data_IF_963883675872
#
_entry.id   IF_963883675872
#
_cell.length_a   1.000
_cell.length_b   1.000
_cell.length_c   1.000
_cell.angle_alpha   90.00
_cell.angle_beta   90.00
_cell.angle_gamma   90.00
#
_symmetry.space_group_name_H-M   'P 1'
#
loop_
_entity.id
_entity.type
_entity.pdbx_description
1 polymer ?
#
# COMPACT_ATOMS: atom_id res chain seq x y z
N UNK A 1 -19.76 8.53 8.98
CA UNK A 1 -20.15 7.42 9.22
C UNK A 1 -19.30 6.29 8.85
N UNK A 2 -19.35 5.39 9.44
CA UNK A 2 -18.44 3.90 9.39
C UNK A 2 -19.20 2.87 8.59
N UNK A 3 -19.47 2.95 7.63
CA UNK A 3 -19.78 1.53 7.02
C UNK A 3 -19.82 0.41 7.98
N UNK A 4 -21.22 -0.46 7.97
CA UNK A 4 -20.76 -2.04 8.94
C UNK A 4 -20.48 -2.52 7.60
N UNK A 5 -19.76 -3.38 7.78
CA UNK A 5 -18.90 -4.34 6.98
C UNK A 5 -20.40 -5.57 6.71
N UNK A 6 -20.65 -5.51 5.79
CA UNK A 6 -21.55 -6.70 5.13
C UNK A 6 -20.79 -7.23 4.11
N UNK A 7 -20.48 -9.20 4.75
CA UNK A 7 -19.60 -10.28 3.79
C UNK A 7 -20.73 -10.30 2.40
N UNK A 8 -19.76 -10.16 1.63
CA UNK A 8 -20.13 -10.45 0.27
C UNK A 8 -20.29 -11.92 -0.16
N UNK A 9 -19.25 -12.52 0.37
CA UNK A 9 -19.79 -13.87 1.11
C UNK A 9 -19.89 -14.49 1.98
N UNK A 10 -21.01 -15.24 2.27
CA UNK A 10 -20.93 -15.65 3.60
C UNK A 10 -20.81 -17.15 3.50
N UNK A 11 -20.55 -17.70 4.68
CA UNK A 11 -19.75 -19.06 4.87
C UNK A 11 -20.23 -19.63 5.69
N UNK A 12 -21.92 -20.81 5.21
CA UNK A 12 -22.72 -21.76 5.89
C UNK A 12 -21.81 -22.28 6.97
N UNK A 13 -20.61 -21.95 8.26
CA UNK A 13 -20.37 -22.63 9.11
C UNK A 13 -20.47 -22.43 10.70
N UNK A 14 -20.07 -23.36 11.32
CA UNK A 14 -20.03 -23.04 13.15
C UNK A 14 -19.06 -22.78 13.18
N UNK A 15 -17.64 -22.43 12.96
CA UNK A 15 -16.35 -22.14 12.99
C UNK A 15 -16.20 -20.99 12.66
N UNK A 16 -17.08 -19.57 12.70
CA UNK A 16 -17.27 -18.66 12.31
C UNK A 16 -17.98 -17.54 13.09
N UNK A 17 -17.69 -16.93 13.92
CA UNK A 17 -18.78 -16.18 14.55
C UNK A 17 -18.35 -14.30 14.11
N UNK A 18 -19.90 -13.88 13.32
CA UNK A 18 -19.52 -12.60 13.65
C UNK A 18 -20.31 -11.73 14.66
N UNK A 19 -19.62 -10.73 15.37
CA UNK A 19 -20.12 -9.76 15.90
C UNK A 19 -20.45 -8.40 14.80
N UNK A 20 -20.81 -7.15 15.69
CA UNK A 20 -21.11 -6.16 14.87
C UNK A 20 -19.70 -5.57 14.45
N UNK A 21 -18.30 -5.30 15.47
CA UNK A 21 -16.95 -5.00 14.51
C UNK A 21 -15.78 -5.87 14.65
N UNK A 22 -16.33 -7.38 14.34
CA UNK A 22 -15.06 -8.05 14.92
C UNK A 22 -15.60 -9.94 13.98
N UNK A 23 -15.29 -10.73 13.62
CA UNK A 23 -15.38 -11.82 13.04
C UNK A 23 -14.00 -12.63 13.85
N UNK A 24 -14.39 -13.80 14.27
CA UNK A 24 -13.85 -14.78 15.10
C UNK A 24 -13.93 -16.37 14.18
N UNK A 25 -12.68 -16.78 14.05
CA UNK A 25 -12.71 -18.32 13.22
C UNK A 25 -11.94 -19.30 13.51
N UNK A 26 -12.10 -20.29 14.42
CA UNK A 26 -11.36 -21.65 14.55
C UNK A 26 -11.01 -21.88 13.15
N UNK A 27 -9.01 -22.30 13.32
CA UNK A 27 -8.45 -23.32 12.53
C UNK A 27 -8.24 -24.12 12.59
N UNK A 28 -7.66 -25.53 12.82
CA UNK A 28 -6.79 -26.49 12.66
C UNK A 28 -6.00 -26.42 11.81
N UNK A 29 -4.67 -25.49 12.27
CA UNK A 29 -3.45 -26.20 11.16
C UNK A 29 -2.87 -27.41 11.29
N UNK A 30 -2.20 -27.50 9.83
CA UNK A 30 -1.96 -28.89 9.98
C UNK A 30 -0.85 -28.97 9.50
N UNK A 31 0.49 -29.40 9.39
CA UNK A 31 1.97 -29.98 9.25
C UNK A 31 2.62 -30.68 9.26
N UNK A 32 3.77 -30.76 9.17
CA UNK A 32 4.64 -32.08 9.34
C UNK A 32 5.89 -31.38 9.54
N UNK A 33 6.81 -32.27 10.59
CA UNK A 33 7.88 -32.23 10.94
C UNK A 33 8.50 -33.57 10.17
N UNK A 34 9.80 -33.11 9.56
CA UNK A 34 10.24 -34.09 8.88
C UNK A 34 11.71 -34.40 9.50
N UNK A 35 12.37 -35.71 9.53
CA UNK A 35 13.65 -36.05 9.88
C UNK A 35 14.31 -36.69 8.88
N UNK A 36 15.88 -36.64 8.43
CA UNK A 36 16.31 -36.86 7.66
C UNK A 36 17.04 -38.60 8.29
N UNK A 37 17.06 -39.65 8.08
CA UNK A 37 17.95 -40.43 8.66
C UNK A 37 18.20 -41.79 7.75
N UNK A 38 19.73 -41.35 7.23
CA UNK A 38 20.95 -41.36 6.11
C UNK A 38 19.57 -41.05 4.81
N UNK A 39 18.94 -42.02 4.17
CA UNK A 39 18.10 -42.51 3.22
C UNK A 39 16.69 -42.34 3.19
N UNK A 40 16.28 -42.60 4.29
CA UNK A 40 15.28 -42.42 5.15
C UNK A 40 14.48 -41.20 5.36
N UNK A 41 13.07 -40.80 5.57
CA UNK A 41 12.79 -39.55 5.89
C UNK A 41 11.59 -39.82 7.03
N UNK A 42 12.01 -39.89 8.42
CA UNK A 42 10.92 -39.68 9.19
C UNK A 42 9.81 -38.39 9.21
N UNK A 43 8.55 -38.30 8.78
CA UNK A 43 7.43 -37.78 8.97
C UNK A 43 6.50 -38.03 9.91
N UNK A 44 6.74 -36.84 10.90
CA UNK A 44 5.88 -36.62 11.94
C UNK A 44 5.03 -35.47 11.45
N UNK A 45 3.18 -35.66 11.52
CA UNK A 45 2.32 -34.76 11.49
C UNK A 45 2.10 -34.36 12.95
N UNK A 46 1.59 -32.91 13.08
CA UNK A 46 1.07 -32.31 13.97
C UNK A 46 -0.27 -31.95 13.42
N UNK A 47 -1.07 -31.29 14.51
CA UNK A 47 -1.69 -30.02 14.61
C UNK A 47 -2.07 -29.50 15.75
N UNK A 48 -1.96 -27.94 15.18
CA UNK A 48 -1.95 -26.86 16.20
C UNK A 48 -3.41 -26.16 16.15
N UNK A 49 -4.35 -25.49 17.22
CA UNK A 49 -5.60 -25.21 17.08
C UNK A 49 -5.51 -23.20 17.72
N UNK A 50 -5.65 -23.12 16.40
CA UNK A 50 -5.38 -21.47 16.34
C UNK A 50 -7.18 -20.92 16.28
N UNK A 51 -7.41 -19.74 16.99
CA UNK A 51 -8.43 -18.53 16.93
C UNK A 51 -8.19 -17.29 16.73
N UNK A 52 -8.22 -17.02 15.01
CA UNK A 52 -8.02 -15.92 14.91
C UNK A 52 -9.40 -14.79 14.86
N UNK A 53 -9.29 -13.77 15.19
CA UNK A 53 -9.88 -12.63 15.48
C UNK A 53 -9.57 -11.31 14.15
N UNK A 54 -10.64 -10.72 13.66
CA UNK A 54 -10.55 -9.94 12.54
C UNK A 54 -11.37 -8.50 13.00
N UNK A 55 -10.62 -7.71 13.13
CA UNK A 55 -11.72 -6.42 13.42
C UNK A 55 -12.42 -5.93 11.39
N UNK A 56 -13.81 -5.74 11.89
CA UNK A 56 -14.22 -5.49 10.57
C UNK A 56 -14.26 -4.25 10.08
N UNK A 57 -13.71 -3.17 11.20
CA UNK A 57 -14.01 -1.58 11.01
C UNK A 57 -12.32 -1.74 9.55
N UNK A 58 -13.01 -0.95 8.11
CA UNK A 58 -11.78 -0.77 7.30
C UNK A 58 -11.73 0.68 8.38
N UNK A 59 -10.34 1.10 8.66
CA UNK A 59 -9.59 2.20 9.26
C UNK A 59 -9.25 3.29 7.82
N UNK A 60 -9.94 4.72 8.10
CA UNK A 60 -9.02 5.67 7.28
C UNK A 60 -7.60 5.37 7.26
N UNK A 61 -6.65 5.46 5.92
CA UNK A 61 -5.51 4.42 6.02
C UNK A 61 -4.34 5.72 5.44
N UNK A 62 -3.92 6.07 5.93
CA UNK A 62 -2.69 6.75 5.37
C UNK A 62 -1.23 6.13 5.18
N UNK A 63 -0.49 6.51 3.70
CA UNK A 63 0.76 5.82 3.37
C UNK A 63 1.40 7.31 3.37
N UNK A 64 2.60 6.97 3.80
CA UNK A 64 3.53 7.94 3.45
C UNK A 64 4.97 6.87 2.75
N UNK A 65 5.20 7.49 2.22
CA UNK A 65 6.18 6.84 1.47
C UNK A 65 7.85 7.28 1.63
N UNK A 66 8.99 6.62 1.26
CA UNK A 66 10.26 6.97 1.17
C UNK A 66 10.38 7.06 0.00
N UNK A 67 11.06 8.20 -1.05
CA UNK A 67 11.05 8.68 -2.03
C UNK A 67 9.70 8.28 -2.73
N UNK A 68 8.73 9.19 -2.36
CA UNK A 68 7.26 9.54 -2.84
C UNK A 68 7.88 10.55 -4.16
N UNK A 69 8.62 10.84 -4.88
CA UNK A 69 9.46 12.28 -5.73
C UNK A 69 9.63 11.01 -6.40
N UNK A 70 9.88 9.65 -6.37
CA UNK A 70 10.70 8.61 -7.28
C UNK A 70 9.25 8.34 -8.30
N UNK A 71 9.83 7.53 -9.44
CA UNK A 71 9.22 6.67 -10.07
C UNK A 71 7.79 6.04 -9.41
N UNK A 72 8.33 5.37 -8.40
CA UNK A 72 7.33 4.40 -7.84
C UNK A 72 6.04 5.37 -7.33
N UNK A 73 6.92 6.38 -6.65
CA UNK A 73 5.92 7.37 -5.40
C UNK A 73 4.87 7.95 -6.49
N UNK A 74 5.46 8.72 -7.21
CA UNK A 74 4.68 9.36 -8.47
C UNK A 74 3.06 8.59 -9.02
N UNK A 75 4.05 7.75 -9.57
CA UNK A 75 2.78 6.60 -10.00
C UNK A 75 2.17 6.19 -9.63
N UNK A 76 2.19 5.19 -8.20
CA UNK A 76 1.64 5.18 -6.97
C UNK A 76 0.48 5.77 -6.60
N UNK A 77 1.05 7.50 -6.19
CA UNK A 77 -0.20 8.66 -6.05
C UNK A 77 -1.36 8.88 -7.24
N UNK A 78 -0.22 8.77 -8.38
CA UNK A 78 -1.09 9.21 -9.22
C UNK A 78 -2.35 7.96 -9.63
N UNK A 79 -1.81 6.58 -9.48
CA UNK A 79 -2.71 5.62 -9.64
C UNK A 79 -4.09 5.61 -8.83
N UNK A 80 -3.89 6.41 -7.46
CA UNK A 80 -4.67 6.39 -6.53
C UNK A 80 -5.84 7.20 -6.70
N UNK A 81 -5.14 8.65 -7.13
CA UNK A 81 -6.12 9.82 -7.77
C UNK A 81 -6.86 9.30 -9.07
N UNK A 82 -6.38 9.05 -10.25
CA UNK A 82 -6.77 8.06 -11.00
C UNK A 82 -8.11 7.52 -11.09
N UNK A 83 -7.96 6.52 -10.37
CA UNK A 83 -8.97 5.28 -9.91
C UNK A 83 -9.98 5.91 -8.80
N UNK A 84 -9.81 7.08 -7.86
CA UNK A 84 -10.47 7.49 -7.22
C UNK A 84 -11.44 8.51 -8.00
N UNK A 85 -10.90 9.34 -9.05
CA UNK A 85 -12.02 9.91 -9.69
C UNK A 85 -12.37 9.44 -11.44
N UNK A 86 -12.40 8.20 -11.05
CA UNK A 86 -12.68 7.54 -12.27
C UNK A 86 -12.20 8.16 -13.72
N UNK A 87 -11.24 8.21 -13.69
CA UNK A 87 -10.56 8.98 -14.86
C UNK A 87 -10.38 8.30 -15.86
N UNK A 88 -10.65 8.77 -17.17
CA UNK A 88 -10.58 8.61 -18.47
C UNK A 88 -9.71 9.14 -19.11
N UNK A 89 -8.50 8.59 -19.67
CA UNK A 89 -7.34 9.68 -20.54
C UNK A 89 -6.64 8.69 -21.96
N UNK A 90 -6.38 9.46 -23.31
CA UNK A 90 -6.73 9.24 -24.20
C UNK A 90 -4.67 8.41 -24.25
N UNK A 91 -4.97 7.30 -25.24
CA UNK A 91 -3.86 6.77 -25.62
C UNK A 91 -3.61 6.89 -27.04
N UNK A 92 -2.86 6.21 -27.62
CA UNK A 92 -2.62 6.07 -29.23
C UNK A 92 -3.81 4.80 -29.90
N UNK A 93 -4.08 3.92 -28.87
CA UNK A 93 -5.15 3.28 -29.63
C UNK A 93 -6.59 3.32 -29.26
N UNK A 94 -6.45 4.58 -28.43
CA UNK A 94 -8.17 5.31 -27.98
C UNK A 94 -8.21 5.34 -25.88
N UNK A 95 -8.94 5.75 -25.61
CA UNK A 95 -9.58 6.23 -24.62
C UNK A 95 -9.19 4.81 -23.90
N UNK A 96 -8.28 5.20 -22.46
CA UNK A 96 -8.38 4.03 -21.59
C UNK A 96 -9.08 4.76 -20.15
N UNK A 97 -10.06 3.69 -18.96
CA UNK A 97 -10.24 4.32 -17.66
C UNK A 97 -9.33 3.11 -16.66
N UNK A 98 -9.16 4.50 -15.71
CA UNK A 98 -8.01 3.87 -14.74
C UNK A 98 -8.80 2.75 -14.36
N UNK A 99 -7.31 1.72 -13.78
CA UNK A 99 -7.96 0.59 -13.12
C UNK A 99 -6.57 0.50 -12.13
N UNK A 100 -6.92 -0.45 -11.52
CA UNK A 100 -5.30 -1.50 -10.58
C UNK A 100 -5.32 -2.55 -11.25
N UNK A 101 -4.81 -3.04 -12.73
CA UNK A 101 -4.31 -3.94 -12.97
C UNK A 101 -3.25 -4.75 -12.86
N UNK A 102 -3.17 -5.73 -12.18
CA UNK A 102 -1.50 -5.81 -11.87
C UNK A 102 -1.60 -5.94 -10.63
N UNK A 103 -2.17 -5.51 -9.51
CA UNK A 103 -2.81 -5.79 -7.96
C UNK A 103 -3.22 -6.92 -7.46
N UNK A 104 -2.90 -8.14 -6.98
CA UNK A 104 -3.45 -8.97 -6.94
C UNK A 104 -5.03 -8.62 -5.62
N UNK A 105 -4.89 -7.65 -4.90
CA UNK A 105 -6.21 -7.54 -4.06
C UNK A 105 -7.26 -7.14 -5.15
N UNK A 106 -7.12 -6.23 -6.01
CA UNK A 106 -8.07 -5.38 -7.03
C UNK A 106 -8.41 -6.18 -8.12
N UNK A 107 -7.07 -7.16 -8.13
CA UNK A 107 -8.10 -7.41 -9.68
C UNK A 107 -7.98 -9.03 -10.00
N UNK A 108 -7.75 -9.51 -8.72
CA UNK A 108 -7.34 -11.17 -8.85
C UNK A 108 -8.27 -11.63 -8.20
N UNK A 109 -9.01 -13.11 -8.69
CA UNK A 109 -9.80 -13.84 -8.26
C UNK A 109 -9.22 -14.82 -7.15
N UNK A 110 -10.17 -15.72 -6.31
CA UNK A 110 -10.05 -16.87 -5.44
C UNK A 110 -11.46 -17.78 -6.00
N UNK A 111 -11.32 -18.86 -6.10
CA UNK A 111 -12.17 -20.35 -5.72
C UNK A 111 -12.69 -20.26 -4.81
N UNK A 112 -13.86 -19.91 -4.83
CA UNK A 112 -14.65 -20.56 -3.36
C UNK A 112 -14.84 -21.86 -3.58
N UNK A 113 -15.56 -22.64 -4.53
CA UNK A 113 -15.39 -23.55 -4.64
C UNK A 113 -16.05 -24.69 -5.73
N UNK A 114 -17.39 -25.06 -5.94
CA UNK A 114 -17.85 -25.36 -7.08
C UNK A 114 -19.66 -25.17 -7.16
N UNK A 115 -19.83 -24.92 -7.89
CA UNK A 115 -21.52 -25.20 -8.17
C UNK A 115 -22.40 -26.17 -8.15
N UNK A 116 -23.78 -26.58 -8.34
CA UNK A 116 -24.18 -27.48 -8.20
C UNK A 116 -24.31 -28.56 -9.40
N UNK A 117 -23.26 -27.84 -10.50
CA UNK A 117 -23.10 -28.52 -11.67
C UNK A 117 -22.01 -28.73 -11.88
N UNK A 118 -20.74 -28.41 -10.37
CA UNK A 118 -19.48 -29.18 -10.70
C UNK A 118 -18.44 -27.82 -11.08
N UNK A 119 -18.83 -26.83 -11.59
CA UNK A 119 -18.39 -26.03 -12.49
C UNK A 119 -17.64 -24.77 -11.38
N UNK A 120 -16.46 -24.23 -11.58
CA UNK A 120 -15.90 -24.04 -10.80
C UNK A 120 -16.22 -22.03 -10.51
N UNK A 121 -16.65 -21.67 -8.78
CA UNK A 121 -17.16 -20.27 -8.69
C UNK A 121 -15.92 -19.71 -7.78
N UNK A 122 -15.85 -18.42 -8.71
CA UNK A 122 -14.74 -17.87 -8.12
C UNK A 122 -15.70 -16.23 -7.56
N UNK A 123 -14.78 -15.73 -6.81
CA UNK A 123 -14.90 -14.75 -6.32
C UNK A 123 -13.78 -13.45 -6.28
N UNK A 124 -13.96 -11.99 -6.63
CA UNK A 124 -13.17 -11.10 -6.16
C UNK A 124 -12.64 -11.59 -4.78
N UNK A 125 -10.71 -11.20 -5.37
CA UNK A 125 -9.99 -11.35 -3.66
C UNK A 125 -9.98 -10.75 -2.90
N UNK A 126 -10.62 -9.48 -2.68
CA UNK A 126 -10.92 -8.35 -1.87
C UNK A 126 -12.31 -8.91 -1.21
N UNK A 127 -13.28 -9.45 -1.85
CA UNK A 127 -14.49 -9.17 -1.16
C UNK A 127 -14.73 -10.63 -0.37
N UNK A 128 -13.85 -11.53 0.25
CA UNK A 128 -13.94 -11.64 1.12
C UNK A 128 -13.70 -11.83 2.70
N UNK A 129 -12.96 -10.19 3.03
CA UNK A 129 -12.90 -10.12 4.20
C UNK A 129 -12.58 -8.23 3.73
N UNK A 130 -12.73 -7.42 4.93
CA UNK A 130 -12.82 -6.00 4.73
C UNK A 130 -11.43 -5.70 4.77
N UNK A 131 -11.00 -5.67 3.00
CA UNK A 131 -9.81 -4.76 3.13
C UNK A 131 -9.83 -3.23 2.73
N UNK A 132 -8.89 -2.24 2.72
CA UNK A 132 -8.78 -0.99 2.42
C UNK A 132 -8.78 -0.85 1.31
N UNK A 133 -9.65 0.15 0.18
CA UNK A 133 -9.60 0.40 -0.87
C UNK A 133 -8.47 1.37 -1.22
N UNK A 134 -7.35 1.27 -2.40
CA UNK A 134 -6.51 1.90 -2.28
C UNK A 134 -6.87 3.48 -2.60
N UNK A 135 -8.29 3.57 -3.28
CA UNK A 135 -9.01 4.84 -3.50
C UNK A 135 -9.67 5.70 -1.91
N UNK A 136 -9.02 5.05 -0.83
CA UNK A 136 -9.59 5.98 0.22
C UNK A 136 -7.78 5.75 0.42
N UNK A 137 -6.94 5.64 0.05
CA UNK A 137 -5.76 6.43 0.83
C UNK A 137 -4.96 7.56 0.56
N UNK A 138 -4.62 8.16 2.02
CA UNK A 138 -4.33 9.81 1.92
C UNK A 138 -2.69 9.21 1.90
N UNK A 139 -1.96 9.60 0.82
CA UNK A 139 -1.10 9.79 0.09
C UNK A 139 -0.31 10.90 0.84
N UNK A 140 1.41 10.43 1.39
CA UNK A 140 2.22 11.69 1.52
C UNK A 140 3.45 10.71 1.57
N UNK A 141 5.04 11.76 2.65
CA UNK A 141 6.11 10.75 2.53
C UNK A 141 6.91 12.23 2.17
N UNK A 142 8.47 11.38 1.85
CA UNK A 142 9.33 12.12 2.40
C UNK A 142 10.02 12.08 0.39
N UNK A 143 11.20 12.74 -0.03
CA UNK A 143 11.75 12.42 -0.67
C UNK A 143 13.13 13.69 -0.45
N UNK A 144 14.14 13.05 -1.29
CA UNK A 144 15.32 13.85 -0.98
C UNK A 144 15.69 15.48 -1.79
N UNK A 145 14.21 15.23 -3.15
CA UNK A 145 13.93 16.22 -4.28
C UNK A 145 12.99 16.88 -3.29
N UNK A 146 12.72 17.96 -3.76
CA UNK A 146 11.75 19.26 -3.49
C UNK A 146 10.59 19.24 -4.68
N UNK A 147 11.27 18.69 -5.82
CA UNK A 147 10.17 18.27 -6.96
C UNK A 147 8.39 18.31 -6.34
N UNK A 148 7.80 18.43 -6.73
CA UNK A 148 6.21 18.20 -6.69
C UNK A 148 5.88 17.19 -7.32
N UNK A 149 4.87 16.16 -6.83
CA UNK A 149 4.54 15.17 -8.08
C UNK A 149 4.38 15.11 -9.07
N UNK A 150 3.71 16.37 -9.85
CA UNK A 150 3.45 16.80 -11.40
C UNK A 150 4.71 16.78 -11.99
N UNK A 151 5.57 17.43 -11.61
CA UNK A 151 7.34 17.44 -11.63
C UNK A 151 8.01 15.94 -11.76
N UNK A 152 7.67 15.29 -10.69
CA UNK A 152 7.76 13.65 -10.62
C UNK A 152 7.42 12.62 -11.78
N UNK A 153 6.43 13.27 -12.00
CA UNK A 153 5.30 12.12 -12.88
C UNK A 153 6.06 12.76 -14.65
N UNK A 154 6.14 13.77 -14.97
CA UNK A 154 7.06 14.15 -16.29
C UNK A 154 8.81 13.63 -16.10
N UNK A 155 8.92 13.92 -14.91
CA UNK A 155 10.93 13.12 -14.74
C UNK A 155 10.50 11.74 -15.06
N UNK A 156 9.81 11.06 -14.18
CA UNK A 156 9.39 9.57 -14.09
C UNK A 156 9.54 8.86 -15.73
N UNK A 157 8.47 9.70 -16.74
CA UNK A 157 8.07 8.93 -17.81
C UNK A 157 7.49 7.67 -18.25
N UNK A 158 6.67 7.02 -16.86
CA UNK A 158 6.15 6.27 -16.89
C UNK A 158 4.58 6.16 -17.31
N UNK A 159 3.93 7.32 -17.12
CA UNK A 159 2.54 7.62 -17.41
C UNK A 159 2.24 8.51 -18.55
N UNK A 160 1.08 7.68 -19.43
CA UNK A 160 0.58 8.45 -20.68
C UNK A 160 0.20 10.01 -20.22
N UNK A 161 1.01 10.98 -21.34
CA UNK A 161 0.73 12.32 -21.44
C UNK A 161 -0.69 12.69 -20.93
N UNK A 162 -1.75 12.27 -21.85
CA UNK A 162 -2.69 13.11 -21.31
C UNK A 162 -2.88 12.78 -19.97
N UNK A 163 -2.96 11.77 -19.11
CA UNK A 163 -3.05 11.15 -17.78
C UNK A 163 -2.63 12.30 -16.92
N UNK A 164 -1.02 12.49 -17.38
CA UNK A 164 -0.38 13.69 -16.26
C UNK A 164 -0.97 14.87 -16.58
N UNK A 165 -1.22 15.17 -17.71
CA UNK A 165 -2.20 16.72 -17.87
C UNK A 165 -3.49 16.48 -16.77
N UNK A 166 -4.40 15.71 -16.94
CA UNK A 166 -5.49 15.39 -16.50
C UNK A 166 -5.05 15.35 -14.64
N UNK A 167 -3.79 14.89 -14.23
CA UNK A 167 -3.82 15.05 -12.99
C UNK A 167 -3.02 16.17 -12.51
N UNK A 168 -2.44 16.97 -13.25
CA UNK A 168 -1.52 18.46 -12.90
C UNK A 168 -1.81 18.73 -11.54
N UNK A 169 -3.16 19.55 -11.60
CA UNK A 169 -3.76 20.57 -10.66
C UNK A 169 -3.91 19.78 -9.15
N UNK A 170 -3.87 18.60 -9.24
CA UNK A 170 -4.03 17.66 -7.92
C UNK A 170 -2.77 17.22 -7.89
N UNK A 171 -1.53 16.81 -8.66
CA UNK A 171 -0.27 16.44 -8.00
C UNK A 171 0.80 17.66 -8.00
N UNK A 172 0.63 18.85 -8.46
CA UNK A 172 1.27 19.96 -8.24
C UNK A 172 1.27 20.31 -6.79
N UNK A 173 0.12 20.18 -6.44
CA UNK A 173 0.24 20.53 -4.84
C UNK A 173 0.31 19.37 -4.08
N UNK A 174 1.38 18.70 -4.32
CA UNK A 174 1.87 17.11 -3.16
C UNK A 174 3.54 17.77 -3.44
N UNK A 175 4.07 18.11 -2.09
CA UNK A 175 5.02 18.18 -2.48
C UNK A 175 5.60 17.05 -1.49
N UNK A 176 6.61 16.22 -1.63
CA UNK A 176 7.31 15.12 -0.86
C UNK A 176 7.77 16.52 1.01
N UNK A 177 7.77 16.00 1.83
CA UNK A 177 8.51 16.42 2.94
C UNK A 177 10.12 16.18 2.78
N UNK A 178 11.05 17.10 3.61
CA UNK A 178 12.30 16.75 3.59
C UNK A 178 12.94 15.73 4.19
N UNK A 179 13.74 14.52 3.62
CA UNK A 179 13.59 13.60 3.59
C UNK A 179 15.32 13.76 4.69
N UNK A 180 15.88 12.42 4.72
CA UNK A 180 17.52 12.55 5.41
C UNK A 180 18.57 11.95 4.22
N UNK A 181 19.31 12.64 3.76
CA UNK A 181 20.31 11.80 3.18
C UNK A 181 21.44 11.84 3.60
N UNK A 182 22.48 10.94 3.65
CA UNK A 182 23.47 10.58 3.61
C UNK A 182 24.34 9.50 2.57
N UNK A 183 25.16 10.47 2.45
CA UNK A 183 25.78 10.39 1.19
C UNK A 183 26.36 9.23 0.55
N UNK A 184 27.16 8.00 1.72
CA UNK A 184 27.72 7.43 1.55
C UNK A 184 26.93 5.93 1.08
N UNK A 185 25.81 5.66 1.36
CA UNK A 185 24.36 4.82 1.53
C UNK A 185 23.65 4.72 -0.05
N UNK A 186 23.95 5.85 -0.80
CA UNK A 186 23.58 5.74 -1.93
C UNK A 186 24.35 6.32 -3.02
N UNK A 187 24.21 6.04 -4.50
CA UNK A 187 25.36 6.35 -5.76
C UNK A 187 25.53 7.98 -5.37
N UNK A 188 26.51 8.74 -5.42
CA UNK A 188 26.95 9.64 -5.87
C UNK A 188 26.64 10.75 -6.76
N UNK A 189 26.08 10.41 -7.61
CA UNK A 189 25.12 11.35 -8.39
C UNK A 189 24.06 11.70 -8.18
N UNK A 190 23.55 11.30 -7.04
CA UNK A 190 21.99 12.30 -6.03
C UNK A 190 22.63 13.04 -5.29
N UNK A 191 23.72 13.35 -4.93
CA UNK A 191 24.15 14.20 -4.68
C UNK A 191 22.89 16.08 -4.97
N UNK A 192 23.31 15.87 -6.42
CA UNK A 192 22.58 17.33 -6.95
C UNK A 192 21.12 17.34 -6.90
N UNK A 193 20.34 15.91 -7.08
CA UNK A 193 19.42 15.89 -6.48
C UNK A 193 18.71 16.07 -5.12
N UNK A 194 19.07 16.21 -3.95
CA UNK A 194 19.39 16.39 -2.66
C UNK A 194 18.89 17.61 -2.47
N UNK A 195 17.74 18.26 -2.72
CA UNK A 195 17.97 19.54 -2.10
C UNK A 195 16.81 20.15 -0.88
N UNK A 196 16.47 18.96 -0.55
CA UNK A 196 15.34 18.33 0.55
C UNK A 196 15.48 17.66 1.39
N UNK A 197 16.48 18.34 2.42
CA UNK A 197 16.81 17.49 3.19
C UNK A 197 16.89 17.77 4.22
N UNK A 198 16.50 17.46 5.69
CA UNK A 198 16.61 18.15 7.14
C UNK A 198 18.31 18.12 7.52
N UNK A 199 19.25 17.79 6.57
CA UNK A 199 20.22 17.44 7.92
C UNK A 199 21.67 18.43 6.58
N UNK A 200 20.75 19.43 5.64
CA UNK A 200 21.53 20.14 4.96
C UNK A 200 21.47 21.53 4.97
N UNK A 201 22.28 21.90 4.92
CA UNK A 201 22.40 23.39 5.14
C UNK A 201 23.33 23.81 4.57
N UNK A 202 23.03 24.76 2.90
CA UNK A 202 23.44 24.99 1.93
C UNK A 202 23.63 23.89 1.03
N UNK A 203 25.47 23.46 0.61
CA UNK A 203 25.94 22.62 0.04
C UNK A 203 26.34 21.68 0.83
N UNK A 204 26.62 21.79 2.42
CA UNK A 204 26.80 20.87 3.18
C UNK A 204 25.67 19.82 3.84
N UNK A 205 26.22 18.61 4.22
CA UNK A 205 25.49 17.82 4.84
C UNK A 205 25.75 17.34 5.70
N UNK A 206 25.42 17.02 6.83
CA UNK A 206 25.63 16.27 8.10
C UNK A 206 25.23 14.73 8.71
N UNK A 207 26.02 14.19 8.56
CA UNK A 207 25.76 12.74 9.00
C UNK A 207 26.00 12.46 10.95
N UNK A 208 26.14 13.58 11.34
CA UNK A 208 25.60 13.90 12.70
C UNK A 208 24.91 13.78 13.36
N UNK A 209 24.16 13.53 13.98
CA UNK A 209 23.01 14.01 15.49
C UNK A 209 21.70 12.99 14.52
N UNK A 210 22.49 11.81 14.30
CA UNK A 210 20.80 10.50 13.83
C UNK A 210 19.95 10.82 14.63
N UNK A 211 20.08 10.65 15.80
CA UNK A 211 19.03 10.56 16.62
C UNK A 211 18.03 11.92 16.28
N UNK A 212 18.09 13.17 16.49
CA UNK A 212 17.33 14.20 16.23
C UNK A 212 16.61 14.06 14.86
N UNK A 213 17.05 13.16 13.53
CA UNK A 213 16.72 12.87 12.15
C UNK A 213 15.71 11.68 12.60
N UNK A 214 15.48 11.02 13.20
CA UNK A 214 14.56 9.83 14.20
C UNK A 214 13.85 10.88 14.75
N UNK A 215 13.67 11.70 15.82
CA UNK A 215 12.81 12.35 16.57
C UNK A 215 11.91 12.95 15.40
N UNK A 216 12.76 13.59 14.62
CA UNK A 216 11.90 14.61 12.93
C UNK A 216 10.99 13.37 12.19
N UNK A 217 11.30 12.52 11.74
CA UNK A 217 10.81 11.38 11.10
C UNK A 217 9.78 10.90 11.90
N UNK A 218 9.65 10.90 12.94
CA UNK A 218 8.31 10.24 14.06
C UNK A 218 7.63 11.46 14.59
N UNK A 219 7.84 12.72 14.55
CA UNK A 219 7.31 14.27 14.54
C UNK A 219 6.36 14.21 13.43
N UNK A 220 7.00 14.34 12.06
CA UNK A 220 6.56 14.19 10.62
C UNK A 220 4.91 13.18 10.77
N UNK A 221 5.88 11.52 10.81
CA UNK A 221 4.47 10.60 10.90
C UNK A 221 3.36 11.56 12.00
N UNK A 222 3.55 11.78 13.04
CA UNK A 222 2.19 11.74 13.63
C UNK A 222 1.68 13.40 13.27
N UNK A 223 2.59 14.30 13.15
CA UNK A 223 1.73 15.16 12.46
C UNK A 223 0.95 15.03 11.35
N UNK A 224 1.34 14.02 10.11
CA UNK A 224 0.19 13.72 9.03
C UNK A 224 -0.28 12.97 9.36
N UNK A 225 -0.60 11.93 10.41
CA UNK A 225 -2.19 11.20 11.30
C UNK A 225 -2.76 12.52 11.51
N UNK A 226 -2.47 13.26 12.53
CA UNK A 226 -3.09 13.91 12.86
C UNK A 226 -3.85 15.44 11.94
N UNK A 227 -3.22 15.84 11.34
CA UNK A 227 -3.56 16.57 10.32
C UNK A 227 -4.49 15.88 9.20
N UNK A 228 -4.62 14.52 8.90
CA UNK A 228 -5.72 13.98 7.79
C UNK A 228 -6.56 13.31 9.00
N UNK A 229 -6.37 13.59 10.21
CA UNK A 229 -7.23 12.66 10.76
C UNK A 229 -7.15 10.97 11.01
N UNK A 230 -6.68 10.56 10.74
CA UNK A 230 -6.20 8.78 10.03
C UNK A 230 -6.12 8.07 11.15
N UNK A 231 -6.88 7.00 11.33
CA UNK A 231 -6.73 6.06 12.34
C UNK A 231 -5.33 5.28 12.30
N UNK A 232 -5.18 4.68 11.06
CA UNK A 232 -4.20 3.80 10.42
C UNK A 232 -3.25 4.41 9.97
N UNK A 233 -1.55 4.39 9.95
CA UNK A 233 -0.65 4.89 9.01
C UNK A 233 0.07 3.61 8.90
N UNK A 234 0.76 3.72 7.55
CA UNK A 234 1.94 2.53 7.18
C UNK A 234 3.06 3.80 6.32
N UNK A 235 4.52 3.79 6.78
CA UNK A 235 5.30 4.01 6.30
C UNK A 235 6.46 2.93 5.57
#
# INVERSE_FOLDING_TARGET
MTVQYTPKVQVHTDKVHYTEDSLTSNYTYKNNVVEKDGDNYLVKPFSEDYQFKVDLKVPKMGVMLVGLGGNNGSTFTAAVLANKDKLSFNTKTGPVTANYYGSVTQASTIKLGVDAKGEDVYAPFNSLLPLVNPNDFVVGGWDISSANLYEAMVRGQVLEYDLIQKLKGQMEKIKPLPSIYYPDFIAANQDERADNCYNRQGANISTKGKWSHVEQIRKDIRDFKQKNKLDKLKT
#
